data_IF_379755790844
#
_entry.id   IF_379755790844
#
_cell.length_a   1.000
_cell.length_b   1.000
_cell.length_c   1.000
_cell.angle_alpha   90.00
_cell.angle_beta   90.00
_cell.angle_gamma   90.00
#
_symmetry.space_group_name_H-M   'P 1'
#
loop_
_entity.id
_entity.type
_entity.pdbx_description
1 polymer ?
#
# COMPACT_ATOMS: atom_id res chain seq x y z
N UNK A 1 23.09 15.37 16.64
CA UNK A 1 21.57 15.83 16.83
C UNK A 1 20.84 15.38 15.88
N UNK A 2 20.20 14.26 16.18
CA UNK A 2 18.95 13.89 15.63
C UNK A 2 17.99 15.31 15.25
N UNK A 3 17.78 15.23 14.10
CA UNK A 3 16.32 16.17 13.68
C UNK A 3 15.75 15.04 14.57
N UNK A 4 14.57 15.63 15.02
CA UNK A 4 13.12 15.00 15.38
C UNK A 4 12.35 15.27 13.94
N UNK A 5 12.71 13.92 13.51
CA UNK A 5 12.03 13.84 12.52
C UNK A 5 10.29 14.25 12.03
N UNK A 6 9.98 15.42 11.49
CA UNK A 6 8.48 15.59 11.11
C UNK A 6 7.85 14.16 10.55
N UNK A 7 7.22 14.11 11.66
CA UNK A 7 6.13 12.85 11.51
C UNK A 7 4.59 13.23 11.05
N UNK A 8 4.00 12.17 9.92
CA UNK A 8 2.70 12.47 9.97
C UNK A 8 1.54 12.42 10.76
N UNK A 9 0.99 13.68 11.05
CA UNK A 9 -0.36 13.16 11.92
C UNK A 9 -1.31 12.18 11.58
N UNK A 10 -1.27 11.91 12.49
CA UNK A 10 -2.85 10.78 12.97
C UNK A 10 -4.15 11.49 11.61
N UNK A 11 -4.42 12.39 11.88
CA UNK A 11 -5.81 13.16 11.18
C UNK A 11 -5.60 13.41 9.71
N UNK A 12 -3.90 14.20 9.20
CA UNK A 12 -3.75 13.77 7.94
C UNK A 12 -3.50 13.17 7.07
N UNK A 13 -2.94 11.71 8.37
CA UNK A 13 -3.32 10.70 6.84
C UNK A 13 -4.27 10.10 6.51
N UNK A 14 -5.14 10.42 7.73
CA UNK A 14 -7.35 9.62 7.61
C UNK A 14 -7.75 10.22 6.49
N UNK A 15 -7.22 11.84 6.30
CA UNK A 15 -7.89 12.92 5.30
C UNK A 15 -6.58 12.64 3.92
N UNK A 16 -5.70 11.82 4.03
CA UNK A 16 -5.22 11.89 2.85
C UNK A 16 -5.39 10.79 2.15
N UNK A 17 -5.81 9.60 2.82
CA UNK A 17 -6.46 8.45 2.21
C UNK A 17 -8.05 9.20 2.06
N UNK A 18 -8.74 9.30 2.48
CA UNK A 18 -10.25 9.77 2.15
C UNK A 18 -9.77 11.01 0.07
N UNK A 19 -9.01 11.55 0.34
CA UNK A 19 -8.26 12.46 -0.77
C UNK A 19 -8.18 11.67 -1.68
N UNK A 20 -7.58 10.55 -1.70
CA UNK A 20 -6.86 10.16 -2.62
C UNK A 20 -7.99 8.81 -3.01
N UNK A 21 -8.89 8.15 -2.25
CA UNK A 21 -10.06 7.23 -2.47
C UNK A 21 -10.86 8.16 -3.40
N UNK A 22 -11.49 9.15 -3.20
CA UNK A 22 -11.89 9.90 -3.80
C UNK A 22 -11.94 10.44 -4.84
N UNK A 23 -10.07 10.69 -5.16
CA UNK A 23 -10.01 11.29 -6.62
C UNK A 23 -9.86 10.15 -7.50
N UNK A 24 -9.05 8.96 -7.09
CA UNK A 24 -9.32 7.88 -7.87
C UNK A 24 -10.29 7.47 -8.58
N UNK A 25 -11.46 7.57 -7.73
CA UNK A 25 -12.96 6.81 -8.18
C UNK A 25 -13.59 7.91 -8.92
N UNK A 26 -13.32 9.41 -8.79
CA UNK A 26 -13.78 10.21 -9.27
C UNK A 26 -13.09 10.06 -11.07
N UNK A 27 -11.32 9.59 -10.96
CA UNK A 27 -10.88 9.68 -12.08
C UNK A 27 -11.20 8.55 -12.78
N UNK A 28 -11.50 7.45 -12.55
CA UNK A 28 -11.95 6.24 -13.12
C UNK A 28 -13.50 6.26 -13.47
N UNK A 29 -14.67 7.11 -13.02
CA UNK A 29 -15.79 7.36 -13.55
C UNK A 29 -15.41 8.24 -14.87
N UNK A 30 -14.40 9.08 -14.73
CA UNK A 30 -14.10 10.30 -15.58
C UNK A 30 -13.84 9.25 -16.80
N UNK A 31 -12.72 8.27 -16.68
CA UNK A 31 -12.23 6.70 -18.18
C UNK A 31 -13.36 6.49 -17.92
N UNK A 32 -14.51 6.00 -17.77
CA UNK A 32 -15.43 5.13 -17.79
C UNK A 32 -16.28 5.86 -18.76
N UNK A 33 -16.72 7.26 -18.92
CA UNK A 33 -17.16 8.10 -19.58
C UNK A 33 -16.37 8.55 -21.26
N UNK A 34 -14.91 8.60 -20.87
CA UNK A 34 -14.14 8.79 -21.74
C UNK A 34 -12.71 8.32 -21.65
N UNK A 35 -12.25 6.84 -22.78
CA UNK A 35 -11.48 6.45 -22.29
C UNK A 35 -10.04 6.62 -22.74
N UNK A 36 -10.19 7.86 -23.39
CA UNK A 36 -9.51 8.55 -24.34
C UNK A 36 -8.95 9.97 -23.40
N UNK A 37 -9.23 10.37 -22.01
CA UNK A 37 -9.24 11.17 -20.44
C UNK A 37 -7.89 10.94 -19.93
N UNK A 38 -6.40 11.55 -20.72
CA UNK A 38 -5.52 11.59 -20.15
C UNK A 38 -5.29 11.98 -18.81
N UNK A 39 -5.66 13.04 -18.72
CA UNK A 39 -5.70 13.66 -17.15
C UNK A 39 -6.59 12.62 -16.34
N UNK A 40 -7.15 12.34 -16.69
CA UNK A 40 -8.02 11.45 -15.95
C UNK A 40 -7.32 9.73 -15.71
N UNK A 41 -7.01 9.38 -16.42
CA UNK A 41 -5.66 7.89 -16.51
C UNK A 41 -4.46 8.73 -15.66
N UNK A 42 -3.77 9.57 -16.17
CA UNK A 42 -2.65 10.45 -14.99
C UNK A 42 -3.37 10.15 -14.00
N UNK A 43 -4.19 11.01 -13.49
CA UNK A 43 -4.78 11.45 -11.98
C UNK A 43 -5.10 10.04 -11.25
N UNK A 44 -5.81 8.69 -11.91
CA UNK A 44 -5.53 7.37 -11.47
C UNK A 44 -4.41 6.71 -11.46
N UNK A 45 -3.51 6.59 -12.07
CA UNK A 45 -2.54 6.61 -11.82
C UNK A 45 -1.69 6.57 -10.92
N UNK A 46 -1.46 8.16 -10.68
CA UNK A 46 -0.90 8.79 -9.90
C UNK A 46 -1.46 8.43 -8.36
N UNK A 47 -3.29 8.41 -8.11
CA UNK A 47 -3.30 8.32 -6.78
C UNK A 47 -3.44 6.56 -6.70
N UNK A 48 -3.55 5.63 -7.25
CA UNK A 48 -3.35 4.66 -7.00
C UNK A 48 -1.79 4.26 -6.46
N UNK A 49 -0.69 4.75 -7.41
CA UNK A 49 0.77 4.92 -6.79
C UNK A 49 0.53 5.30 -5.41
N UNK A 50 0.21 6.90 -4.95
CA UNK A 50 0.10 7.40 -3.71
C UNK A 50 -1.03 6.23 -2.62
N UNK A 51 -1.88 5.66 -3.08
CA UNK A 51 -2.60 4.46 -1.64
C UNK A 51 -0.89 3.91 -1.58
N UNK A 52 -0.63 3.16 -2.33
CA UNK A 52 0.04 1.69 -2.00
C UNK A 52 1.05 2.11 -1.61
N UNK A 53 1.71 3.11 -1.71
CA UNK A 53 2.87 4.01 -1.24
C UNK A 53 2.37 4.96 0.46
N UNK A 54 1.13 4.56 0.52
CA UNK A 54 0.39 4.90 1.92
C UNK A 54 0.03 3.70 2.87
N UNK A 55 -0.68 2.96 2.81
CA UNK A 55 -0.50 1.67 3.10
C UNK A 55 1.02 0.84 3.11
N UNK A 56 1.15 0.35 2.12
CA UNK A 56 2.67 -0.39 1.96
C UNK A 56 4.33 0.31 2.65
N UNK A 57 4.26 1.35 2.68
CA UNK A 57 5.18 2.29 3.13
C UNK A 57 6.62 2.50 2.03
N UNK A 58 6.24 1.64 0.93
CA UNK A 58 7.53 1.13 0.46
C UNK A 58 8.16 2.39 -0.08
N UNK A 59 9.37 1.99 -0.53
CA UNK A 59 10.46 3.32 -1.33
C UNK A 59 9.83 3.54 -2.49
N UNK A 60 10.01 4.90 -3.16
CA UNK A 60 9.50 5.15 -4.10
C UNK A 60 9.85 4.24 -5.53
N UNK A 61 10.98 4.11 -5.61
CA UNK A 61 11.85 3.35 -6.65
C UNK A 61 11.60 1.96 -6.50
N UNK A 62 11.51 1.10 -5.53
CA UNK A 62 11.23 -0.38 -5.17
C UNK A 62 9.49 -0.12 -6.20
N UNK A 63 8.32 0.91 -5.56
CA UNK A 63 7.02 0.50 -6.28
C UNK A 63 7.28 0.79 -7.90
N UNK A 64 8.21 1.65 -8.37
CA UNK A 64 8.18 2.27 -9.54
C UNK A 64 8.88 1.07 -10.14
N UNK A 65 9.59 -0.39 -9.78
CA UNK A 65 9.79 -1.44 -10.90
C UNK A 65 8.64 -2.21 -10.67
N UNK A 66 7.43 -2.45 -10.18
CA UNK A 66 6.50 -3.01 -10.43
C UNK A 66 5.88 -3.04 -11.78
N UNK A 67 6.09 -4.51 -12.08
CA UNK A 67 5.91 -4.57 -13.43
C UNK A 67 4.48 -5.16 -14.04
N UNK A 68 3.72 -5.44 -15.10
CA UNK A 68 2.45 -6.07 -15.38
C UNK A 68 2.23 -7.51 -15.18
N UNK A 69 3.29 -7.52 -15.64
CA UNK A 69 3.72 -9.51 -15.57
C UNK A 69 3.52 -9.61 -14.31
N UNK A 70 4.31 -9.59 -13.30
CA UNK A 70 4.67 -9.45 -11.86
C UNK A 70 3.43 -9.39 -10.98
N UNK A 71 2.66 -8.45 -11.75
CA UNK A 71 1.29 -8.27 -11.01
C UNK A 71 0.37 -9.06 -11.59
N UNK A 72 0.29 -9.77 -12.78
CA UNK A 72 -0.49 -11.01 -12.97
C UNK A 72 0.10 -11.96 -12.44
N UNK A 73 1.07 -12.29 -12.49
CA UNK A 73 1.56 -13.56 -11.68
C UNK A 73 1.47 -13.33 -10.11
N UNK A 74 1.04 -12.35 -9.47
CA UNK A 74 0.40 -12.66 -8.11
C UNK A 74 -0.42 -13.29 -8.00
N UNK A 75 -0.10 -14.16 -7.18
CA UNK A 75 -1.07 -15.67 -6.48
C UNK A 75 -1.87 -14.67 -6.08
N UNK A 76 -3.41 -14.98 -6.45
CA UNK A 76 -4.49 -14.86 -5.19
C UNK A 76 -3.75 -15.96 -3.78
N UNK A 77 -4.34 -15.28 -2.62
CA UNK A 77 -4.22 -16.03 -1.18
C UNK A 77 -4.55 -17.37 -1.52
N UNK A 78 -3.72 -18.41 -2.21
CA UNK A 78 -3.70 -19.77 -1.78
C UNK A 78 -3.72 -20.30 -0.44
N UNK A 79 -5.03 -20.65 0.21
CA UNK A 79 -4.56 -21.62 1.63
C UNK A 79 -4.43 -22.90 1.50
N UNK A 80 -2.73 -22.92 2.32
CA UNK A 80 -2.75 -24.51 1.75
C UNK A 80 -3.95 -25.46 3.00
N UNK A 81 -4.73 -26.27 2.78
CA UNK A 81 -5.03 -26.99 3.64
C UNK A 81 -4.92 -27.29 4.88
N UNK A 82 -3.50 -27.94 4.81
CA UNK A 82 -2.42 -28.35 6.08
C UNK A 82 -2.46 -27.16 7.13
N UNK A 83 -2.75 -25.32 7.26
CA UNK A 83 -2.86 -24.30 7.32
C UNK A 83 -3.80 -23.66 7.73
N UNK A 84 -4.87 -24.24 7.62
CA UNK A 84 -5.88 -23.79 7.57
C UNK A 84 -6.60 -23.72 8.80
N UNK A 85 -6.13 -24.27 10.12
CA UNK A 85 -6.89 -24.29 11.42
C UNK A 85 -5.98 -23.42 11.84
N UNK A 86 -4.94 -23.14 11.05
CA UNK A 86 -4.27 -21.98 12.34
C UNK A 86 -4.36 -20.63 12.24
N UNK A 87 -5.22 -20.46 11.05
CA UNK A 87 -5.45 -19.35 10.56
C UNK A 87 -6.93 -18.79 11.13
N UNK A 88 -6.63 -17.32 11.76
CA UNK A 88 -7.94 -16.92 12.34
C UNK A 88 -8.97 -16.25 11.30
N UNK A 89 -10.22 -16.22 11.98
CA UNK A 89 -10.87 -15.46 11.20
C UNK A 89 -10.89 -14.13 10.36
N UNK A 90 -10.42 -12.88 11.07
CA UNK A 90 -9.72 -11.69 10.76
C UNK A 90 -8.24 -12.10 9.81
N UNK A 91 -7.51 -12.86 9.96
CA UNK A 91 -6.58 -13.29 9.13
C UNK A 91 -6.95 -13.59 7.60
N UNK A 92 -7.91 -14.49 7.97
CA UNK A 92 -8.36 -15.05 6.25
C UNK A 92 -9.06 -14.33 5.58
N UNK A 93 -9.99 -13.11 6.13
CA UNK A 93 -10.73 -12.18 5.57
C UNK A 93 -9.64 -11.33 4.72
N UNK A 94 -8.43 -10.68 5.62
CA UNK A 94 -7.05 -10.08 5.06
C UNK A 94 -6.76 -10.71 4.11
N UNK A 95 -6.25 -11.88 3.92
CA UNK A 95 -6.07 -12.78 2.53
C UNK A 95 -6.60 -12.31 1.42
N UNK A 96 -8.02 -12.99 1.61
CA UNK A 96 -9.22 -12.47 0.48
C UNK A 96 -8.92 -11.07 0.11
N UNK A 97 -8.56 -9.98 0.90
CA UNK A 97 -8.98 -8.53 0.55
C UNK A 97 -7.71 -8.44 0.00
N UNK A 98 -6.57 -8.67 0.14
CA UNK A 98 -5.32 -8.07 -0.39
C UNK A 98 -4.54 -9.12 -1.42
N UNK A 99 -4.33 -8.84 -2.18
CA UNK A 99 -3.40 -9.15 -3.80
C UNK A 99 -1.70 -8.81 -3.05
N UNK A 100 -1.06 -9.99 -2.83
CA UNK A 100 -0.13 -9.50 -3.13
C UNK A 100 1.20 -9.58 -3.93
N UNK A 101 1.93 -9.07 -3.98
CA UNK A 101 3.24 -9.30 -4.95
C UNK A 101 4.37 -9.10 -4.40
N UNK A 102 5.49 -10.08 -4.91
CA UNK A 102 6.40 -9.89 -4.74
C UNK A 102 7.65 -9.03 -5.63
N UNK A 103 8.18 -8.01 -5.24
CA UNK A 103 8.90 -6.84 -5.97
C UNK A 103 10.70 -6.93 -5.55
N UNK A 104 10.93 -6.88 -6.65
CA UNK A 104 13.01 -7.31 -6.42
C UNK A 104 13.32 -5.71 -6.08
N UNK A 105 13.82 -5.65 -4.72
CA UNK A 105 14.78 -4.67 -4.15
C UNK A 105 15.52 -4.72 -4.45
N UNK A 106 16.35 -3.62 -4.33
CA UNK A 106 17.80 -3.61 -4.45
C UNK A 106 18.68 -4.52 -4.04
N UNK A 107 18.31 -4.98 -2.78
CA UNK A 107 19.05 -6.26 -1.93
C UNK A 107 18.29 -7.06 -1.44
N UNK A 108 16.88 -7.12 -1.84
CA UNK A 108 16.04 -8.29 -0.98
C UNK A 108 14.67 -7.98 -2.06
N UNK A 109 13.70 -9.03 -1.91
CA UNK A 109 12.43 -9.29 -2.18
C UNK A 109 11.53 -8.70 -1.47
N UNK A 110 10.71 -7.98 -1.62
CA UNK A 110 9.82 -7.10 -0.75
C UNK A 110 7.81 -7.51 -1.00
N UNK A 111 7.43 -8.03 -0.51
CA UNK A 111 6.04 -7.63 -0.71
C UNK A 111 5.04 -6.47 -0.83
N UNK A 112 4.31 -6.53 -1.81
CA UNK A 112 3.21 -5.15 -1.64
C UNK A 112 1.94 -5.56 -1.75
N UNK A 113 1.09 -5.26 -0.71
CA UNK A 113 -0.73 -5.41 -0.63
C UNK A 113 -1.17 -4.77 -1.23
N UNK A 114 -2.47 -5.00 -2.23
CA UNK A 114 -3.02 -4.12 -3.16
C UNK A 114 -4.62 -4.72 -2.27
N UNK A 115 -5.27 -3.63 -1.77
CA UNK A 115 -6.44 -3.81 -1.05
C UNK A 115 -8.05 -3.90 -2.44
N UNK A 116 -8.90 -4.54 -2.24
CA UNK A 116 -9.54 -5.03 -3.77
C UNK A 116 -9.77 -3.71 -4.09
N UNK A 117 -10.01 -2.99 -4.05
CA UNK A 117 -10.30 -1.37 -4.77
C UNK A 117 -9.28 -0.90 -4.96
N UNK A 118 -7.86 -0.98 -4.75
CA UNK A 118 -6.46 -0.43 -5.90
C UNK A 118 -6.95 -1.58 -6.77
N UNK A 119 -7.28 -2.84 -6.54
CA UNK A 119 -6.81 -3.89 -7.46
C UNK A 119 -8.33 -3.73 -8.51
N UNK A 120 -9.07 -3.15 -8.32
CA UNK A 120 -9.98 -2.52 -9.61
C UNK A 120 -9.66 -1.44 -10.39
N UNK A 121 -8.81 -0.31 -9.64
CA UNK A 121 -8.47 0.53 -10.13
C UNK A 121 -7.15 0.23 -11.21
N UNK A 122 -6.08 -0.38 -10.44
CA UNK A 122 -5.10 -0.99 -11.78
C UNK A 122 -5.63 -1.74 -12.80
N UNK A 123 -6.57 -2.54 -12.45
CA UNK A 123 -7.30 -3.19 -14.03
C UNK A 123 -8.06 -1.98 -15.05
N UNK A 124 -8.72 -1.21 -14.47
CA UNK A 124 -8.46 -0.09 -15.30
C UNK A 124 -7.48 0.91 -16.13
N UNK A 125 -6.39 0.85 -15.27
CA UNK A 125 -5.16 1.22 -15.73
C UNK A 125 -4.54 0.01 -16.78
N UNK A 126 -4.52 -1.35 -16.43
CA UNK A 126 -3.96 -2.00 -17.56
C UNK A 126 -4.95 -2.10 -18.75
N UNK A 127 -6.20 -2.19 -18.80
CA UNK A 127 -7.48 -2.33 -19.77
C UNK A 127 -7.28 -0.90 -20.46
N UNK A 128 -6.81 -0.37 -20.05
CA UNK A 128 -6.62 1.44 -21.01
C UNK A 128 -5.23 1.81 -21.02
N UNK A 129 -4.60 0.92 -20.76
CA UNK A 129 -3.09 0.77 -21.07
C UNK A 129 -2.05 1.57 -22.32
N UNK A 130 -3.07 0.76 -23.53
CA UNK A 130 -2.79 0.66 -24.86
C UNK A 130 -2.96 2.36 -25.43
N UNK A 131 -4.14 3.14 -24.60
CA UNK A 131 -4.03 4.53 -25.50
C UNK A 131 -2.92 5.65 -24.54
N UNK A 132 -2.20 5.24 -23.56
CA UNK A 132 -1.23 6.48 -22.63
C UNK A 132 -0.06 5.68 -22.72
N UNK A 133 0.00 4.85 -23.04
CA UNK A 133 1.88 4.18 -22.59
C UNK A 133 2.38 3.48 -23.82
N UNK A 134 3.82 3.45 -24.21
CA UNK A 134 4.63 2.40 -25.47
C UNK A 134 3.87 1.58 -24.86
N UNK A 135 3.83 0.56 -26.06
CA UNK A 135 3.43 -0.61 -26.40
C UNK A 135 4.44 -1.67 -25.57
N UNK A 136 5.38 -1.43 -25.40
CA UNK A 136 6.69 -2.46 -24.57
C UNK A 136 6.95 -1.98 -23.62
N UNK A 137 6.26 -0.86 -22.95
CA UNK A 137 6.76 -0.69 -21.77
C UNK A 137 6.75 -1.93 -20.76
N UNK A 138 6.88 -1.68 -19.46
CA UNK A 138 6.49 -3.47 -18.70
C UNK A 138 6.09 -2.87 -17.51
N UNK A 139 6.40 -1.11 -17.26
CA UNK A 139 5.92 -0.99 -15.91
C UNK A 139 4.02 -0.75 -15.42
N UNK A 140 4.03 -0.92 -14.11
CA UNK A 140 2.08 -0.41 -14.26
C UNK A 140 2.36 1.28 -13.87
N UNK A 141 3.40 1.45 -13.37
CA UNK A 141 3.49 3.18 -13.23
C UNK A 141 3.98 4.25 -14.07
N UNK A 142 4.05 3.56 -15.60
CA UNK A 142 4.73 4.00 -16.49
C UNK A 142 4.67 5.30 -17.29
N UNK A 143 5.80 5.95 -17.52
CA UNK A 143 5.75 7.18 -17.99
C UNK A 143 4.39 7.23 -19.35
N UNK A 144 3.54 8.55 -19.30
CA UNK A 144 2.85 8.45 -20.55
C UNK A 144 3.46 9.09 -21.54
N UNK A 145 2.47 8.66 -22.49
CA UNK A 145 3.36 9.21 -24.04
C UNK A 145 3.21 11.09 -23.67
N UNK A 146 4.33 11.42 -24.43
CA UNK A 146 4.71 13.08 -24.49
C UNK A 146 4.69 13.81 -23.17
N UNK A 147 5.04 12.70 -22.11
CA UNK A 147 4.83 13.33 -20.85
C UNK A 147 5.86 13.17 -19.89
N UNK A 148 6.39 14.13 -18.95
CA UNK A 148 7.09 13.83 -18.16
C UNK A 148 7.46 12.75 -17.35
N UNK A 149 9.05 12.19 -16.92
CA UNK A 149 8.60 10.58 -16.62
C UNK A 149 8.03 10.72 -15.05
N UNK A 150 7.40 9.58 -14.51
CA UNK A 150 6.78 9.15 -14.18
C UNK A 150 7.87 9.60 -12.38
N UNK A 151 7.93 10.96 -11.21
CA UNK A 151 8.97 10.57 -10.80
C UNK A 151 7.67 10.16 -8.83
N UNK A 152 7.92 9.12 -8.51
CA UNK A 152 7.41 8.56 -7.65
C UNK A 152 7.46 9.62 -6.35
N UNK A 153 7.99 10.11 -5.88
CA UNK A 153 9.00 11.25 -4.65
C UNK A 153 8.15 12.34 -4.87
N UNK A 154 7.54 13.28 -6.10
CA UNK A 154 6.91 14.52 -6.75
C UNK A 154 5.63 14.05 -6.68
N UNK A 155 4.96 12.77 -6.85
CA UNK A 155 3.45 12.26 -7.38
C UNK A 155 3.06 12.01 -5.66
N UNK A 156 3.68 11.92 -4.71
CA UNK A 156 3.18 11.69 -2.73
C UNK A 156 2.86 13.52 -2.75
N UNK A 157 4.36 13.78 -3.06
CA UNK A 157 4.42 15.39 -2.30
C UNK A 157 3.43 16.24 -3.35
N UNK A 158 3.26 16.36 -4.26
CA UNK A 158 1.74 16.55 -5.06
C UNK A 158 0.17 16.28 -4.33
N UNK A 159 0.45 15.57 -4.52
CA UNK A 159 -0.86 15.29 -3.71
C UNK A 159 -1.31 15.77 -2.04
N UNK A 160 -0.13 15.15 -1.54
CA UNK A 160 -0.43 15.35 -0.18
C UNK A 160 -0.41 17.13 -0.24
N UNK A 161 0.07 18.37 -1.00
CA UNK A 161 -0.30 19.68 -1.22
C UNK A 161 -1.74 19.79 -1.48
N UNK A 162 -1.96 18.59 -2.51
CA UNK A 162 -3.74 18.91 -2.96
C UNK A 162 -4.70 18.62 -1.65
N UNK A 163 -4.10 17.72 -1.01
CA UNK A 163 -4.92 16.82 0.29
C UNK A 163 -5.28 18.67 1.52
N UNK A 164 -5.05 19.40 1.20
CA UNK A 164 -4.84 20.42 2.18
C UNK A 164 -4.95 20.23 3.52
N UNK A 165 -3.69 19.00 3.70
CA UNK A 165 -3.44 18.73 4.88
C UNK A 165 -2.66 19.65 5.93
N UNK A 166 -2.50 19.56 7.39
CA UNK A 166 -2.25 20.17 8.21
C UNK A 166 -1.04 20.05 8.26
N UNK A 167 0.11 19.29 7.66
CA UNK A 167 1.01 18.92 7.63
C UNK A 167 1.76 18.37 6.38
N UNK A 168 1.98 19.00 4.88
CA UNK A 168 1.94 17.85 4.30
C UNK A 168 3.40 17.48 4.16
N UNK A 169 4.26 18.23 4.40
CA UNK A 169 5.66 18.23 4.09
C UNK A 169 6.18 16.33 5.26
N UNK A 170 5.17 16.62 6.42
CA UNK A 170 5.51 14.97 6.17
C UNK A 170 5.21 14.11 5.41
N UNK A 171 4.29 14.00 4.73
CA UNK A 171 3.69 13.31 3.83
C UNK A 171 4.70 12.95 2.75
N UNK A 172 5.90 12.34 3.07
CA UNK A 172 6.92 11.72 2.20
C UNK A 172 7.55 10.46 2.89
N UNK A 173 7.67 9.57 2.13
CA UNK A 173 7.75 8.13 2.14
C UNK A 173 8.81 7.71 3.25
N UNK A 174 9.84 9.02 3.39
CA UNK A 174 11.11 8.86 4.81
C UNK A 174 9.87 9.32 6.19
N UNK A 175 9.56 10.06 5.89
CA UNK A 175 8.19 10.30 7.27
C UNK A 175 7.24 9.13 7.09
N UNK A 176 6.93 8.33 6.35
CA UNK A 176 5.71 7.46 6.27
C UNK A 176 6.36 6.23 7.41
N UNK A 177 7.62 6.06 7.06
CA UNK A 177 8.11 5.44 7.71
C UNK A 177 8.28 5.61 9.21
N UNK A 178 9.13 6.68 9.17
CA UNK A 178 9.31 7.27 11.03
C UNK A 178 8.02 7.11 11.34
N UNK A 179 6.94 7.33 10.71
CA UNK A 179 5.41 6.84 11.29
C UNK A 179 5.37 5.74 11.87
N UNK A 180 5.33 5.05 10.75
CA UNK A 180 4.74 3.67 10.75
C UNK A 180 6.45 2.92 12.26
N UNK A 181 7.20 3.05 12.13
CA UNK A 181 8.35 2.83 13.39
C UNK A 181 8.43 3.31 14.79
N UNK A 182 7.83 4.43 15.12
CA UNK A 182 7.50 4.98 16.19
C UNK A 182 5.79 4.70 16.32
N UNK A 183 4.30 4.49 15.61
CA UNK A 183 3.71 3.82 16.48
C UNK A 183 3.69 2.41 16.32
N UNK A 184 4.71 1.64 15.39
CA UNK A 184 5.15 0.03 15.91
C UNK A 184 5.46 -0.43 17.32
N UNK A 185 6.30 0.66 17.96
CA UNK A 185 6.42 0.69 19.43
C UNK A 185 5.61 0.90 20.76
N UNK A 186 4.57 1.45 19.99
CA UNK A 186 2.99 1.34 20.78
C UNK A 186 2.44 0.02 20.83
N UNK A 187 2.46 -0.59 19.90
CA UNK A 187 2.39 -1.80 20.12
C UNK A 187 2.78 -2.71 20.93
N UNK A 188 2.57 -4.10 21.80
CA UNK A 188 2.80 -4.49 22.49
C UNK A 188 3.44 -6.40 21.51
N UNK A 189 4.83 -6.06 20.37
CA UNK A 189 4.88 -7.23 19.27
C UNK A 189 5.82 -7.59 19.89
N UNK A 190 5.58 -9.13 19.33
CA UNK A 190 6.22 -10.06 20.16
C UNK A 190 7.89 -9.83 18.82
N UNK A 191 9.16 -10.29 19.34
CA UNK A 191 9.32 -9.98 18.21
C UNK A 191 9.78 -10.92 17.11
N UNK A 192 9.13 -11.89 17.09
CA UNK A 192 9.11 -12.55 15.63
C UNK A 192 7.78 -11.54 14.93
N UNK A 193 7.12 -10.48 15.25
CA UNK A 193 6.10 -9.58 14.69
C UNK A 193 6.94 -8.61 14.71
N UNK A 194 7.93 -8.15 14.94
CA UNK A 194 8.57 -7.04 14.73
C UNK A 194 9.68 -7.40 13.64
N UNK A 195 10.18 -8.69 13.99
CA UNK A 195 11.39 -9.11 12.36
C UNK A 195 10.57 -9.05 11.39
N UNK A 196 8.80 -9.85 11.30
CA UNK A 196 8.30 -9.80 10.27
C UNK A 196 7.89 -8.42 9.25
N UNK A 197 7.66 -7.15 10.27
CA UNK A 197 7.25 -5.96 9.80
C UNK A 197 8.65 -5.39 9.38
N UNK A 198 9.86 -5.77 9.73
CA UNK A 198 11.55 -5.36 9.37
C UNK A 198 11.22 -5.77 8.22
N UNK A 199 11.50 -7.09 7.98
CA UNK A 199 11.22 -8.03 6.76
C UNK A 199 10.37 -7.19 5.52
N UNK A 200 8.94 -6.81 5.73
CA UNK A 200 8.00 -6.24 4.85
C UNK A 200 8.89 -4.76 4.63
N UNK A 201 9.66 -4.40 5.25
CA UNK A 201 10.02 -2.98 5.13
C UNK A 201 11.10 -3.20 4.35
N UNK A 202 11.71 -4.13 3.53
CA UNK A 202 12.65 -4.30 3.51
C UNK A 202 14.26 -4.23 4.15
N UNK A 203 14.21 -4.46 5.44
CA UNK A 203 15.54 -4.04 6.49
C UNK A 203 15.31 -6.09 6.84
N UNK A 204 17.04 -6.07 7.25
CA UNK A 204 17.26 -7.67 7.16
C UNK A 204 17.13 -8.24 8.35
N UNK A 205 16.52 -9.33 7.68
CA UNK A 205 17.16 -10.82 8.60
C UNK A 205 17.84 -11.52 6.95
N UNK A 206 19.00 -12.33 7.18
CA UNK A 206 19.78 -13.21 6.22
C UNK A 206 19.00 -14.07 5.50
N UNK A 207 17.56 -14.86 6.02
CA UNK A 207 16.85 -16.07 5.48
C UNK A 207 16.38 -15.48 4.25
N UNK A 208 16.85 -16.39 3.11
CA UNK A 208 16.19 -16.50 1.71
C UNK A 208 14.83 -17.39 1.45
N UNK A 209 14.11 -17.11 1.96
CA UNK A 209 13.19 -18.12 2.63
C UNK A 209 11.66 -17.33 1.92
N UNK A 210 11.37 -17.70 0.85
CA UNK A 210 9.79 -17.86 0.28
C UNK A 210 9.37 -18.71 0.83
N UNK A 211 8.76 -18.87 2.12
CA UNK A 211 7.41 -19.75 2.44
C UNK A 211 6.49 -19.47 2.82
N UNK A 212 6.03 -20.09 2.59
CA UNK A 212 4.43 -19.49 2.57
C UNK A 212 3.91 -19.55 4.20
N UNK A 213 4.73 -20.18 5.23
CA UNK A 213 4.78 -19.33 6.46
C UNK A 213 4.65 -18.03 6.48
N UNK A 214 5.42 -17.04 5.85
CA UNK A 214 5.15 -15.46 5.60
C UNK A 214 4.07 -15.39 5.22
N UNK A 215 3.20 -16.32 4.50
CA UNK A 215 1.88 -15.65 4.08
C UNK A 215 0.85 -15.45 4.97
N UNK A 216 1.17 -16.21 6.59
CA UNK A 216 0.20 -15.94 7.53
C UNK A 216 0.92 -15.15 8.15
N UNK A 217 1.49 -14.65 8.79
CA UNK A 217 2.76 -13.82 8.84
C UNK A 217 2.38 -11.96 8.63
N UNK A 218 1.97 -12.13 7.34
CA UNK A 218 1.96 -10.98 6.47
C UNK A 218 0.46 -10.54 7.03
N UNK A 219 -0.20 -11.22 7.68
CA UNK A 219 -1.66 -10.69 7.92
C UNK A 219 -1.72 -9.91 9.09
N UNK A 220 -0.95 -10.13 10.17
CA UNK A 220 -0.58 -9.20 11.25
C UNK A 220 -0.02 -7.94 10.94
N UNK A 221 0.59 -7.74 10.14
CA UNK A 221 1.38 -6.74 8.82
C UNK A 221 0.36 -5.77 8.32
N UNK A 222 -0.74 -6.86 7.80
CA UNK A 222 -1.43 -6.14 6.90
C UNK A 222 -2.45 -5.40 7.88
N UNK A 223 -2.94 -6.29 8.91
CA UNK A 223 -3.64 -5.75 10.61
C UNK A 223 -3.03 -4.06 10.45
N UNK A 224 -1.76 -4.23 10.78
CA UNK A 224 -1.11 -3.30 11.52
C UNK A 224 -0.86 -1.80 10.37
N UNK A 225 -0.91 -1.83 9.31
CA UNK A 225 -0.36 -1.16 8.15
C UNK A 225 -1.75 -0.54 8.12
N UNK A 226 -3.04 -0.99 8.23
CA UNK A 226 -4.81 -0.56 7.91
C UNK A 226 -4.44 0.41 9.02
N UNK A 227 -4.64 -0.02 10.37
CA UNK A 227 -4.77 0.66 11.09
C UNK A 227 -3.83 2.13 10.94
N UNK A 228 -2.73 2.20 10.76
CA UNK A 228 -1.77 2.66 10.42
C UNK A 228 -2.15 4.04 9.33
N UNK A 229 -2.49 3.49 8.27
CA UNK A 229 -3.90 4.53 7.27
C UNK A 229 -4.92 4.93 7.60
N UNK A 230 -5.83 4.10 8.70
CA UNK A 230 -6.62 5.22 8.98
C UNK A 230 -6.70 6.03 9.69
N UNK A 231 -5.47 5.98 10.68
CA UNK A 231 -4.78 7.11 11.66
C UNK A 231 -5.59 6.73 12.81
N UNK A 232 -6.26 5.80 13.11
CA UNK A 232 -6.93 5.07 14.46
C UNK A 232 -5.94 4.52 15.54
N UNK A 233 -4.41 4.17 15.07
CA UNK A 233 -3.61 3.59 16.04
C UNK A 233 -3.58 3.68 17.30
N UNK A 234 -3.66 4.92 17.97
CA UNK A 234 -4.09 5.13 19.20
C UNK A 234 -4.88 4.39 20.18
N UNK A 235 -6.23 4.07 19.35
CA UNK A 235 -7.07 3.80 20.27
C UNK A 235 -6.94 2.13 20.74
N UNK A 236 -5.55 1.67 20.11
CA UNK A 236 -5.35 0.20 20.57
C UNK A 236 -3.48 0.37 21.22
N UNK A 237 -3.16 1.25 21.88
CA UNK A 237 -2.16 1.15 22.32
C UNK A 237 -2.04 -0.08 23.34
N UNK A 238 -0.75 -0.72 23.67
CA UNK A 238 -0.54 -1.60 24.43
C UNK A 238 -1.13 -3.18 24.08
N UNK A 239 -1.87 -3.35 23.06
CA UNK A 239 -2.57 -4.00 22.92
C UNK A 239 -1.49 -4.82 21.93
N UNK A 240 -1.64 -6.35 21.47
CA UNK A 240 -0.73 -7.05 20.91
C UNK A 240 -1.58 -7.24 19.83
N UNK A 241 -1.43 -7.57 18.37
CA UNK A 241 -1.85 -7.22 17.07
C UNK A 241 -2.95 -8.44 16.63
N UNK A 242 -3.31 -9.51 17.77
CA UNK A 242 -3.81 -10.84 18.24
C UNK A 242 -5.32 -10.38 18.51
N UNK A 243 -5.17 -9.01 19.82
CA UNK A 243 -5.87 -8.40 20.08
C UNK A 243 -6.86 -7.69 19.60
N UNK A 244 -6.65 -7.32 19.01
CA UNK A 244 -7.25 -6.03 17.48
C UNK A 244 -8.08 -6.73 16.82
N UNK A 245 -9.43 -7.08 16.85
CA UNK A 245 -10.34 -7.06 15.88
C UNK A 245 -10.81 -5.98 15.00
N UNK A 246 -10.59 -6.17 13.58
CA UNK A 246 -10.75 -5.18 11.94
C UNK A 246 -12.15 -5.43 11.82
N UNK A 247 -12.56 -6.77 12.22
CA UNK A 247 -13.91 -6.85 11.17
C UNK A 247 -14.82 -5.99 11.01
N UNK A 248 -15.26 -5.49 11.91
CA UNK A 248 -16.49 -4.51 11.28
C UNK A 248 -16.20 -3.08 10.29
N UNK A 249 -14.92 -3.07 10.63
CA UNK A 249 -14.47 -1.61 9.58
C UNK A 249 -13.66 -2.42 7.82
N UNK A 250 -13.16 -3.75 8.00
CA UNK A 250 -12.38 -4.75 6.80
C UNK A 250 -14.09 -5.20 6.46
N UNK A 251 -14.81 -5.48 7.12
CA UNK A 251 -16.14 -6.75 6.36
C UNK A 251 -17.44 -5.16 5.96
N UNK A 252 -16.94 -3.79 6.21
CA UNK A 252 -17.68 -2.57 5.37
C UNK A 252 -17.20 -1.39 4.27
N UNK A 253 -16.67 -1.85 3.48
CA UNK A 253 -15.87 -0.97 2.86
C UNK A 253 -16.69 -0.09 2.28
N UNK A 254 -17.77 0.21 2.48
CA UNK A 254 -18.72 1.14 2.04
C UNK A 254 -19.36 1.92 3.12
N UNK A 255 -19.50 2.15 4.38
CA UNK A 255 -19.92 2.79 5.10
C UNK A 255 -18.92 3.49 5.84
N UNK A 256 -18.15 4.78 4.94
CA UNK A 256 -18.11 6.22 5.63
C UNK A 256 -17.22 6.98 3.92
#
# INVERSE_FOLDING_TARGET
MNSIGIVPLASDLKKFKDYLKTTANSAAAKLQSDCNDRDAYKTLQQTVYCRIMLLCRKRPGELARLTVDLYNEGKEAQTYEEFENKIRPSERILMRKFKRVVIKGKRKATPVLFSLDVQKHIQILLDLRSNFTSQNDPYIFSKLISREPFRGYQVLMHHAKMAGLKNPDAIKSRGLRKHLATISQLFSMENEDVEQLATFMGHTLEKNIVCRMIYFKLQKIAKLLLLMESGDAGKYQGKTLDEINLEEDLMNPEKK
#
